data_IF_196289279874
#
_entry.id   IF_196289279874
#
_cell.length_a   1.000
_cell.length_b   1.000
_cell.length_c   1.000
_cell.angle_alpha   90.00
_cell.angle_beta   90.00
_cell.angle_gamma   90.00
#
_symmetry.space_group_name_H-M   'P 1'
#
loop_
_entity.id
_entity.type
_entity.pdbx_description
1 polymer ?
#
# COMPACT_ATOMS: atom_id res chain seq x y z
N UNK A 1 -25.69 6.94 -7.21
CA UNK A 1 -25.27 9.02 -7.39
C UNK A 1 -24.06 8.84 -7.42
N UNK A 2 -23.46 9.46 -8.55
CA UNK A 2 -21.99 9.79 -8.50
C UNK A 2 -21.20 11.09 -7.83
N UNK A 3 -20.51 10.82 -6.78
CA UNK A 3 -20.09 11.62 -6.13
C UNK A 3 -18.58 11.86 -5.97
N UNK A 4 -18.09 13.58 -6.31
CA UNK A 4 -16.76 13.99 -6.19
C UNK A 4 -15.92 13.47 -4.92
N UNK A 5 -14.97 12.77 -4.90
CA UNK A 5 -13.78 12.95 -3.37
C UNK A 5 -14.16 14.87 -3.06
N UNK A 6 -14.16 15.79 -3.53
CA UNK A 6 -14.05 17.11 -2.83
C UNK A 6 -15.37 17.51 -2.14
N UNK A 7 -16.50 16.25 -2.90
CA UNK A 7 -18.06 16.39 -2.17
C UNK A 7 -17.96 15.55 -0.83
N UNK A 8 -17.34 15.13 -0.82
CA UNK A 8 -17.51 13.62 0.09
C UNK A 8 -16.55 14.37 1.46
N UNK A 9 -15.25 14.83 1.14
CA UNK A 9 -14.04 15.23 2.19
C UNK A 9 -14.62 16.72 2.77
N UNK A 10 -14.49 16.70 4.02
CA UNK A 10 -14.50 18.00 4.58
C UNK A 10 -14.02 19.06 3.84
N UNK A 11 -14.03 20.17 3.71
CA UNK A 11 -13.79 21.43 3.44
C UNK A 11 -12.48 21.87 3.75
N UNK A 12 -12.20 21.59 4.89
CA UNK A 12 -10.60 21.70 5.42
C UNK A 12 -9.67 20.99 5.40
N UNK A 13 -10.22 20.40 4.08
CA UNK A 13 -8.79 19.20 3.68
C UNK A 13 -7.76 19.97 2.69
N UNK A 14 -6.82 20.15 3.22
CA UNK A 14 -5.24 20.33 2.49
C UNK A 14 -5.29 20.12 0.96
N UNK A 15 -5.55 20.88 -0.02
CA UNK A 15 -5.34 20.09 -1.29
C UNK A 15 -4.61 19.69 -1.61
N UNK A 16 -3.06 19.42 -1.47
CA UNK A 16 -2.19 17.99 -1.35
C UNK A 16 -2.77 17.00 -0.64
N UNK A 17 -3.04 17.12 0.12
CA UNK A 17 -3.92 15.62 0.44
C UNK A 17 -4.80 15.00 -0.34
N UNK A 18 -6.03 15.91 -0.81
CA UNK A 18 -6.99 15.72 -1.90
C UNK A 18 -5.95 15.16 -3.26
N UNK A 19 -5.02 16.01 -3.50
CA UNK A 19 -4.20 14.92 -5.08
C UNK A 19 -3.51 13.94 -4.41
N UNK A 20 -3.42 13.91 -3.24
CA UNK A 20 -2.30 12.24 -3.42
C UNK A 20 -3.62 11.35 -3.18
N UNK A 21 -4.87 11.35 -2.50
CA UNK A 21 -5.72 10.48 -2.77
C UNK A 21 -6.56 10.30 -4.10
N UNK A 22 -6.57 11.60 -5.18
CA UNK A 22 -6.85 11.11 -6.24
C UNK A 22 -5.65 10.48 -6.98
N UNK A 23 -4.82 10.18 -6.40
CA UNK A 23 -3.72 9.79 -7.37
C UNK A 23 -3.44 8.33 -6.82
N UNK A 24 -3.70 7.80 -5.48
CA UNK A 24 -4.12 6.69 -5.00
C UNK A 24 -5.04 5.55 -5.18
N UNK A 25 -5.85 6.51 -5.18
CA UNK A 25 -7.90 6.08 -5.70
C UNK A 25 -8.22 5.96 -7.25
N UNK A 26 -7.10 5.18 -8.06
CA UNK A 26 -7.64 5.40 -9.24
C UNK A 26 -7.92 3.72 -9.51
N UNK A 27 -8.50 4.14 -10.56
CA UNK A 27 -9.22 2.49 -11.41
C UNK A 27 -7.90 1.77 -11.85
N UNK A 28 -7.30 1.84 -12.61
CA UNK A 28 -6.36 1.28 -12.95
C UNK A 28 -5.25 1.42 -11.95
N UNK A 29 -4.80 0.17 -11.74
CA UNK A 29 -3.49 -0.22 -10.86
C UNK A 29 -1.97 0.81 -11.25
N UNK A 30 -2.15 0.11 -12.98
CA UNK A 30 -0.94 0.92 -13.19
C UNK A 30 -0.64 2.27 -13.47
N UNK A 31 -1.57 2.78 -13.09
CA UNK A 31 -2.13 4.45 -13.13
C UNK A 31 -1.78 4.72 -11.90
N UNK A 32 -1.81 4.24 -10.47
CA UNK A 32 -1.99 4.02 -9.00
C UNK A 32 -0.13 4.63 -8.79
N UNK A 33 0.01 5.25 -7.95
CA UNK A 33 1.33 5.72 -7.57
C UNK A 33 1.79 4.59 -6.47
N UNK A 34 3.05 4.33 -7.11
CA UNK A 34 3.88 3.26 -5.92
C UNK A 34 4.02 3.92 -4.68
N UNK A 35 4.37 3.07 -3.55
CA UNK A 35 4.42 3.36 -2.21
C UNK A 35 5.84 4.77 -2.62
N UNK A 36 6.70 4.52 -2.87
CA UNK A 36 7.98 4.77 -3.00
C UNK A 36 7.72 6.75 -3.79
N UNK A 37 6.65 6.35 -4.91
CA UNK A 37 6.41 7.81 -5.34
C UNK A 37 5.43 8.18 -4.46
N UNK A 38 4.80 7.69 -3.82
CA UNK A 38 3.83 8.37 -2.81
C UNK A 38 4.42 9.15 -1.50
N UNK A 39 5.15 8.22 -1.02
CA UNK A 39 6.17 8.79 0.50
C UNK A 39 7.08 10.45 -0.30
N UNK A 40 7.37 10.45 -2.06
CA UNK A 40 7.98 12.01 -2.28
C UNK A 40 6.78 12.95 -2.41
N UNK A 41 5.67 12.51 -2.03
CA UNK A 41 4.56 13.61 -2.22
C UNK A 41 4.40 14.82 -1.58
N UNK A 42 4.00 16.05 -1.94
CA UNK A 42 4.04 17.56 -1.14
C UNK A 42 3.46 17.27 0.01
N UNK A 43 2.78 16.16 0.23
CA UNK A 43 1.93 16.20 1.47
C UNK A 43 2.52 15.68 2.58
N UNK A 44 3.03 14.60 2.78
CA UNK A 44 3.74 13.84 3.14
C UNK A 44 4.76 14.51 3.60
N UNK A 45 5.85 14.95 2.40
CA UNK A 45 7.07 15.16 2.48
C UNK A 45 7.97 16.16 3.85
N UNK A 46 6.99 16.62 4.59
CA UNK A 46 7.65 17.68 5.84
C UNK A 46 7.72 15.66 6.85
N UNK A 47 7.71 14.54 6.55
CA UNK A 47 7.81 13.53 7.45
C UNK A 47 8.85 12.49 6.52
N UNK A 48 8.89 12.79 5.22
CA UNK A 48 9.82 12.26 4.28
C UNK A 48 11.37 12.26 4.99
N UNK A 49 11.70 10.44 4.96
CA UNK A 49 13.47 10.48 5.19
C UNK A 49 13.47 9.39 4.73
N UNK A 50 14.40 9.40 4.13
CA UNK A 50 15.04 7.93 2.86
C UNK A 50 15.79 7.05 3.82
N UNK A 51 16.59 7.21 4.94
CA UNK A 51 17.02 6.93 5.73
C UNK A 51 16.34 6.03 6.64
N UNK A 52 14.96 6.32 6.65
CA UNK A 52 14.07 5.17 7.35
C UNK A 52 13.16 4.58 6.87
N UNK A 53 13.08 4.72 5.12
CA UNK A 53 11.94 4.42 4.45
C UNK A 53 12.66 3.12 3.49
N UNK A 54 13.37 2.21 4.40
CA UNK A 54 14.55 1.01 3.20
C UNK A 54 13.39 0.27 2.67
N UNK A 55 13.66 -0.23 1.33
CA UNK A 55 13.26 -1.37 0.72
C UNK A 55 13.88 -2.65 0.72
N UNK A 56 13.11 -3.72 0.61
CA UNK A 56 13.76 -5.07 0.78
C UNK A 56 13.64 -5.60 -1.19
N UNK A 57 15.29 -5.62 -1.37
CA UNK A 57 15.88 -5.94 -2.66
C UNK A 57 15.09 -7.31 -3.01
N UNK A 58 14.65 -8.11 -1.93
CA UNK A 58 14.17 -9.72 -2.29
C UNK A 58 13.08 -10.07 -2.27
N UNK A 59 12.70 -10.67 -2.72
CA UNK A 59 10.64 -10.99 -2.28
C UNK A 59 11.09 -12.06 -1.04
N UNK A 60 9.94 -11.91 -0.30
CA UNK A 60 9.60 -12.53 0.63
C UNK A 60 8.59 -13.48 0.25
N UNK A 61 9.66 -15.08 0.12
CA UNK A 61 9.11 -16.19 -0.39
C UNK A 61 8.42 -17.02 0.88
N UNK A 62 7.24 -17.56 1.09
CA UNK A 62 6.90 -18.09 1.94
C UNK A 62 7.09 -19.12 2.38
N UNK A 63 7.57 -20.00 3.21
CA UNK A 63 7.96 -21.87 2.88
C UNK A 63 6.48 -22.54 2.99
N UNK A 64 5.51 -22.17 3.10
CA UNK A 64 4.53 -22.66 3.06
C UNK A 64 3.26 -21.64 1.88
N UNK A 65 3.14 -22.12 0.55
CA UNK A 65 2.25 -21.60 -0.07
C UNK A 65 0.72 -20.99 0.53
N UNK A 66 0.79 -19.52 0.08
CA UNK A 66 -0.54 -19.12 1.09
C UNK A 66 -1.73 -19.69 0.46
N UNK A 67 -1.44 -19.85 -1.22
CA UNK A 67 -2.85 -20.41 -2.15
C UNK A 67 -2.96 -22.05 -1.58
N UNK A 68 -2.86 -22.57 -0.92
CA UNK A 68 -2.55 -24.27 -0.61
C UNK A 68 -3.09 -24.33 0.75
N UNK A 69 -4.56 -24.71 0.64
CA UNK A 69 -5.35 -25.45 1.78
C UNK A 69 -4.65 -26.69 2.41
N UNK A 70 -3.70 -26.61 3.53
CA UNK A 70 -3.27 -27.80 4.02
C UNK A 70 -4.18 -28.30 5.01
N UNK A 71 -3.76 -29.80 5.33
CA UNK A 71 -4.62 -30.28 6.88
C UNK A 71 -3.83 -29.88 7.97
N UNK A 72 -4.50 -30.09 9.35
CA UNK A 72 -3.05 -29.92 10.36
C UNK A 72 -2.43 -30.96 10.60
N UNK A 73 -2.49 -31.58 10.16
CA UNK A 73 -1.47 -32.82 10.22
C UNK A 73 -0.12 -32.39 8.89
N UNK A 74 -0.60 -31.90 7.81
CA UNK A 74 0.53 -31.63 7.14
C UNK A 74 1.01 -30.22 7.22
N UNK A 75 0.68 -29.12 7.84
CA UNK A 75 0.61 -27.95 8.55
C UNK A 75 1.94 -28.27 9.45
N UNK A 76 1.17 -29.39 10.08
CA UNK A 76 2.68 -29.81 11.66
C UNK A 76 3.56 -29.82 10.78
N UNK A 77 3.85 -31.14 10.30
CA UNK A 77 4.79 -31.63 9.58
C UNK A 77 5.71 -30.92 9.22
N UNK A 78 5.38 -29.83 8.22
CA UNK A 78 6.49 -28.56 7.16
C UNK A 78 6.81 -28.01 8.18
N UNK A 79 5.84 -27.53 9.23
CA UNK A 79 6.73 -26.31 10.19
C UNK A 79 7.85 -26.56 11.07
N UNK A 80 7.61 -28.19 11.55
CA UNK A 80 7.94 -28.86 12.79
C UNK A 80 9.47 -29.36 12.13
N UNK A 81 9.72 -30.29 11.07
CA UNK A 81 10.97 -30.24 10.37
C UNK A 81 11.85 -29.30 9.80
#
# INVERSE_FOLDING_TARGET
QRVTLEEILPSSTPLPALDLLKKLLVFNPDKRLTAEEALQHPYVKRFHCPAREPSLGYDVMLPLGDGTQLSVAEYRNKLYE
#
